data_IF_627332109514
#
_entry.id   IF_627332109514
#
_cell.length_a   1.000
_cell.length_b   1.000
_cell.length_c   1.000
_cell.angle_alpha   90.00
_cell.angle_beta   90.00
_cell.angle_gamma   90.00
#
_symmetry.space_group_name_H-M   'P 1'
#
loop_
_entity.id
_entity.type
_entity.pdbx_description
1 polymer ?
#
# COMPACT_ATOMS: atom_id res chain seq x y z
N UNK A 1 -15.06 4.74 30.77
CA UNK A 1 -13.92 5.08 31.55
C UNK A 1 -12.53 5.61 30.53
N UNK A 2 -11.78 6.19 30.79
CA UNK A 2 -10.43 6.47 29.69
C UNK A 2 -9.69 5.25 29.25
N UNK A 3 -9.92 4.12 29.67
CA UNK A 3 -9.23 3.42 29.19
C UNK A 3 -10.25 2.52 27.95
N UNK A 4 -11.79 2.32 27.71
CA UNK A 4 -12.97 2.15 27.55
C UNK A 4 -12.47 3.17 25.63
N UNK A 5 -12.49 4.25 26.08
CA UNK A 5 -12.56 4.88 25.25
C UNK A 5 -11.30 4.87 24.01
N UNK A 6 -9.92 4.69 24.86
CA UNK A 6 -8.88 4.17 23.99
C UNK A 6 -8.80 3.54 23.10
N UNK A 7 -9.30 2.26 23.69
CA UNK A 7 -9.71 0.82 23.30
C UNK A 7 -10.70 1.39 21.97
N UNK A 8 -11.88 1.69 22.05
CA UNK A 8 -12.79 2.14 21.13
C UNK A 8 -11.98 2.84 19.81
N UNK A 9 -10.80 3.97 20.19
CA UNK A 9 -10.34 4.76 19.55
C UNK A 9 -9.37 3.90 18.60
N UNK A 10 -8.87 3.08 19.23
CA UNK A 10 -7.96 2.31 18.66
C UNK A 10 -8.22 1.47 17.72
N UNK A 11 -9.57 0.57 17.81
CA UNK A 11 -10.20 -0.02 17.20
C UNK A 11 -10.52 0.58 15.85
N UNK A 12 -11.13 1.78 15.51
CA UNK A 12 -10.88 2.32 14.39
C UNK A 12 -10.47 2.66 13.44
N UNK A 13 -8.79 2.47 13.89
CA UNK A 13 -7.92 2.67 13.04
C UNK A 13 -7.52 1.91 12.10
N UNK A 14 -6.69 2.22 11.16
CA UNK A 14 -6.18 1.18 10.16
C UNK A 14 -6.00 -0.28 10.29
N UNK A 15 -4.11 0.00 10.47
CA UNK A 15 -3.65 -1.19 10.88
C UNK A 15 -3.23 -1.30 12.50
N UNK A 16 -2.89 -2.71 12.60
CA UNK A 16 -2.50 -2.45 14.25
C UNK A 16 -1.10 -2.11 14.44
N UNK A 17 -0.37 -1.84 13.68
CA UNK A 17 0.90 -1.37 13.91
C UNK A 17 0.55 0.50 14.39
N UNK A 18 -0.30 0.77 13.83
CA UNK A 18 -1.22 2.39 14.84
C UNK A 18 -2.24 2.44 14.77
N UNK A 19 -2.47 1.19 15.95
CA UNK A 19 -3.86 1.20 16.89
C UNK A 19 -2.61 1.07 18.33
N UNK A 20 -1.81 1.47 18.60
CA UNK A 20 -1.38 1.20 19.51
C UNK A 20 -0.99 2.91 20.49
N UNK A 21 -0.83 3.22 21.77
CA UNK A 21 -1.06 4.58 22.28
C UNK A 21 0.53 4.01 23.48
N UNK A 22 0.81 5.06 23.31
CA UNK A 22 1.96 5.89 24.62
C UNK A 22 1.80 6.62 25.36
N UNK A 23 1.45 6.93 26.87
CA UNK A 23 1.59 7.90 27.56
C UNK A 23 2.58 7.99 28.66
N UNK A 24 3.52 8.70 28.72
CA UNK A 24 4.31 8.97 30.19
C UNK A 24 4.10 8.86 31.17
N UNK A 25 4.40 7.47 32.00
CA UNK A 25 4.01 6.87 33.27
C UNK A 25 2.87 6.14 33.26
N UNK A 26 2.17 5.88 32.03
CA UNK A 26 1.20 4.35 32.02
C UNK A 26 1.79 3.50 30.76
N UNK A 27 2.85 3.75 30.13
CA UNK A 27 3.72 2.87 29.23
C UNK A 27 2.56 2.97 28.40
N UNK A 28 3.23 1.24 27.35
CA UNK A 28 2.92 1.36 25.94
C UNK A 28 1.04 0.86 26.15
N UNK A 29 0.15 0.87 25.55
CA UNK A 29 -0.98 0.01 25.17
C UNK A 29 -1.18 -0.48 23.40
N UNK A 30 -1.08 -1.75 24.09
CA UNK A 30 -1.36 -2.29 22.49
C UNK A 30 -2.18 -3.00 22.18
N UNK A 31 -3.80 -2.78 22.35
CA UNK A 31 -4.90 -4.08 22.11
C UNK A 31 -4.93 -4.76 20.89
N UNK A 32 -4.45 -4.55 20.01
CA UNK A 32 -4.24 -5.23 18.79
C UNK A 32 -3.42 -6.23 18.47
N UNK A 33 -2.23 -6.03 18.79
CA UNK A 33 -1.04 -7.15 18.78
C UNK A 33 -0.07 -6.17 17.71
N UNK A 34 -0.27 -4.98 18.07
CA UNK A 34 0.74 -3.95 16.41
C UNK A 34 2.18 -4.19 17.19
N UNK A 35 2.55 -4.49 18.52
CA UNK A 35 4.24 -4.76 18.35
C UNK A 35 4.76 -5.77 17.78
N UNK A 36 3.80 -6.83 17.56
CA UNK A 36 3.90 -8.36 17.43
C UNK A 36 4.12 -8.40 15.70
N UNK A 37 3.52 -7.29 15.11
CA UNK A 37 3.13 -7.08 13.87
C UNK A 37 4.21 -6.15 13.14
N UNK A 38 4.78 -5.56 14.12
CA UNK A 38 5.89 -4.52 13.88
C UNK A 38 7.03 -5.00 13.97
N UNK A 39 7.05 -6.23 15.21
CA UNK A 39 8.44 -7.17 14.59
C UNK A 39 8.80 -8.19 13.68
N UNK A 40 7.61 -8.38 13.19
CA UNK A 40 7.22 -9.17 12.73
C UNK A 40 7.06 -9.13 10.86
N UNK A 41 7.36 -7.56 10.72
CA UNK A 41 7.17 -6.76 9.50
C UNK A 41 5.81 -7.54 8.87
N UNK A 42 4.91 -6.79 9.75
CA UNK A 42 3.39 -7.59 8.84
C UNK A 42 2.48 -6.80 9.32
N UNK A 43 1.85 -6.23 8.18
CA UNK A 43 0.55 -5.04 8.06
C UNK A 43 -0.85 -5.65 8.41
N UNK A 44 -1.14 -5.71 9.50
CA UNK A 44 -2.46 -5.97 9.26
C UNK A 44 -3.33 -5.45 10.07
N UNK A 45 -4.89 -5.38 9.28
CA UNK A 45 -5.97 -4.29 9.50
C UNK A 45 -5.94 -5.22 10.85
N UNK A 46 -6.99 -4.01 11.82
CA UNK A 46 -7.52 -4.07 13.27
C UNK A 46 -8.95 -3.96 12.69
N UNK A 47 -9.38 -5.64 13.39
CA UNK A 47 -10.54 -6.12 13.47
C UNK A 47 -10.41 -7.08 12.08
N UNK A 48 -12.16 -7.02 11.51
CA UNK A 48 -12.31 -7.43 10.06
C UNK A 48 -11.83 -6.77 8.82
N UNK A 49 -11.00 -6.86 8.03
CA UNK A 49 -10.21 -6.14 7.12
C UNK A 49 -11.52 -5.14 6.38
N UNK A 50 -12.21 -6.69 5.79
CA UNK A 50 -13.11 -6.30 4.24
C UNK A 50 -14.23 -5.11 5.51
N UNK A 51 -14.40 -5.08 6.34
CA UNK A 51 -14.98 -3.65 6.72
C UNK A 51 -14.40 -2.40 7.13
N UNK A 52 -12.89 -3.03 7.71
CA UNK A 52 -12.32 -1.59 7.42
C UNK A 52 -12.44 -0.88 6.19
N UNK A 53 -12.14 -1.82 4.94
CA UNK A 53 -11.71 -0.89 3.68
C UNK A 53 -13.09 -1.02 3.16
N UNK A 54 -14.08 -1.07 3.88
CA UNK A 54 -15.57 -0.83 3.37
C UNK A 54 -15.92 0.65 4.00
N UNK A 55 -15.75 1.09 5.15
CA UNK A 55 -15.49 2.09 5.74
C UNK A 55 -14.85 3.33 5.12
N UNK A 56 -13.84 2.88 4.42
CA UNK A 56 -12.77 3.56 3.78
C UNK A 56 -11.64 3.11 3.09
N UNK A 57 -12.23 2.96 1.75
CA UNK A 57 -11.60 2.48 1.07
C UNK A 57 -9.74 2.99 0.27
N UNK A 58 -9.88 4.38 0.87
CA UNK A 58 -8.00 4.71 1.35
C UNK A 58 -7.50 3.69 1.79
N UNK A 59 -7.76 3.25 2.63
CA UNK A 59 -6.77 2.28 3.74
C UNK A 59 -6.19 1.13 2.86
N UNK A 60 -7.13 1.13 2.02
CA UNK A 60 -5.85 -0.05 0.81
C UNK A 60 -4.86 0.61 -0.09
N UNK A 61 -4.73 1.69 -0.19
CA UNK A 61 -3.58 2.35 -0.79
C UNK A 61 -2.84 2.69 0.40
N UNK A 62 -3.08 2.95 1.39
CA UNK A 62 -1.87 2.95 2.98
C UNK A 62 -1.77 2.02 3.80
N UNK A 63 -1.89 0.88 3.14
CA UNK A 63 -1.60 -0.69 3.17
C UNK A 63 -0.54 -0.55 2.31
N UNK A 64 -0.83 -0.41 1.02
CA UNK A 64 0.43 -0.33 0.22
C UNK A 64 1.47 0.51 0.37
N UNK A 65 1.19 1.49 0.61
CA UNK A 65 1.86 2.47 1.36
C UNK A 65 2.68 2.45 2.34
N UNK A 66 2.43 1.71 3.30
CA UNK A 66 2.85 0.93 4.41
C UNK A 66 4.10 -0.09 4.01
N UNK A 67 3.24 -0.99 3.29
CA UNK A 67 4.21 -1.77 2.87
C UNK A 67 5.38 -1.62 1.71
N UNK A 68 5.32 -0.57 1.45
CA UNK A 68 6.63 -0.19 0.41
C UNK A 68 7.29 0.65 1.44
N UNK A 69 6.93 1.47 2.08
CA UNK A 69 7.99 2.19 3.20
C UNK A 69 8.79 2.05 4.47
N UNK A 70 7.93 0.62 4.94
CA UNK A 70 8.46 0.04 6.08
C UNK A 70 9.20 -1.52 5.21
N UNK A 71 8.83 -1.37 4.02
CA UNK A 71 9.32 -2.91 3.80
C UNK A 71 8.62 -4.44 4.34
N UNK A 72 7.06 -3.98 4.83
CA UNK A 72 6.43 -4.78 4.86
C UNK A 72 5.54 -5.67 4.23
N UNK A 73 4.85 -7.00 4.31
CA UNK A 73 3.82 -7.72 3.97
C UNK A 73 2.77 -7.23 4.34
N UNK A 74 2.09 -7.24 3.66
CA UNK A 74 0.28 -7.74 4.25
C UNK A 74 0.57 -9.21 4.74
N UNK A 75 -0.71 -8.77 5.79
CA UNK A 75 -0.93 -10.51 6.42
C UNK A 75 -2.36 -10.51 5.08
N UNK A 76 -2.21 -12.07 5.41
CA UNK A 76 -3.07 -12.93 4.44
C UNK A 76 -4.53 -12.67 4.34
N UNK A 77 -5.22 -12.06 5.28
CA UNK A 77 -6.68 -11.89 5.11
C UNK A 77 -6.68 -9.87 4.86
N UNK A 78 -5.44 -9.59 5.21
CA UNK A 78 -5.88 -8.11 5.04
C UNK A 78 -5.68 -8.19 3.35
N UNK A 79 -4.59 -8.90 2.63
CA UNK A 79 -3.70 -8.99 1.47
C UNK A 79 -5.17 -9.63 0.54
N UNK A 80 -5.88 -10.30 0.92
CA UNK A 80 -7.28 -10.90 -0.10
C UNK A 80 -8.08 -9.78 -0.07
N UNK A 81 -8.35 -9.18 1.46
CA UNK A 81 -9.46 -8.41 1.57
C UNK A 81 -8.92 -6.93 0.44
N UNK A 82 -7.67 -6.62 0.72
CA UNK A 82 -7.18 -5.37 -0.21
C UNK A 82 -7.72 -5.62 -1.62
N UNK A 83 -7.21 -7.10 -2.44
CA UNK A 83 -7.83 -7.16 -3.42
C UNK A 83 -9.08 -7.52 -3.73
N UNK A 84 -9.75 -7.94 -2.88
CA UNK A 84 -11.31 -7.87 -3.39
C UNK A 84 -11.63 -6.77 -3.15
N UNK A 85 -11.64 -5.59 -2.78
CA UNK A 85 -12.29 -4.46 -1.92
C UNK A 85 -11.52 -3.13 -3.07
N UNK A 86 -10.30 -3.48 -3.71
CA UNK A 86 -9.88 -2.29 -4.24
C UNK A 86 -10.90 -1.65 -5.17
N UNK A 87 -12.10 -2.19 -6.01
CA UNK A 87 -13.09 -1.44 -7.05
C UNK A 87 -13.37 0.11 -6.03
N UNK A 88 -13.74 -0.28 -4.77
CA UNK A 88 -13.91 0.60 -3.91
C UNK A 88 -13.27 1.89 -3.82
N UNK A 89 -11.63 1.70 -4.30
CA UNK A 89 -10.85 2.72 -5.11
C UNK A 89 -11.66 3.99 -5.71
N UNK A 90 -12.50 3.53 -6.32
CA UNK A 90 -13.38 4.88 -7.49
C UNK A 90 -13.96 5.49 -6.73
N UNK A 91 -14.58 5.36 -5.90
CA UNK A 91 -14.98 6.31 -4.57
C UNK A 91 -14.64 7.48 -4.13
N UNK A 92 -12.79 7.11 -4.02
CA UNK A 92 -11.82 8.05 -3.28
C UNK A 92 -11.30 8.67 -4.46
N UNK A 93 -11.39 10.52 -3.78
CA UNK A 93 -11.07 11.53 -4.55
C UNK A 93 -9.63 11.26 -5.45
N UNK A 94 -9.46 11.73 -6.60
CA UNK A 94 -8.10 11.21 -6.59
C UNK A 94 -6.81 11.70 -5.79
N UNK A 95 -7.19 13.61 -5.74
CA UNK A 95 -6.44 14.04 -4.67
C UNK A 95 -5.71 12.32 -3.56
N UNK A 96 -6.45 12.11 -3.05
CA UNK A 96 -6.42 11.29 -1.65
C UNK A 96 -5.32 10.40 -2.35
N UNK A 97 -5.77 9.11 -3.27
CA UNK A 97 -5.62 8.36 -4.23
C UNK A 97 -3.66 9.21 -4.42
N UNK A 98 -3.51 9.93 -5.49
CA UNK A 98 -2.14 10.89 -5.27
C UNK A 98 -1.61 11.11 -4.58
N UNK A 99 -2.02 10.98 -3.13
CA UNK A 99 -1.12 11.52 -1.90
C UNK A 99 -0.40 10.39 -1.43
N UNK A 100 -1.33 8.63 -1.25
CA UNK A 100 -1.06 7.95 -0.97
C UNK A 100 0.24 7.15 -1.81
N UNK A 101 -0.40 7.15 -3.17
CA UNK A 101 0.49 6.54 -4.13
C UNK A 101 2.29 7.64 -4.12
N UNK A 102 2.04 8.91 -4.47
CA UNK A 102 3.26 9.83 -4.05
C UNK A 102 4.27 8.95 -3.41
N UNK A 103 3.72 8.67 -1.89
CA UNK A 103 4.42 8.20 -0.85
C UNK A 103 4.51 6.82 -0.90
N UNK A 104 4.03 6.02 -1.76
CA UNK A 104 4.22 5.06 -2.13
C UNK A 104 5.45 4.63 -2.98
N UNK A 105 5.50 5.48 -3.90
CA UNK A 105 6.42 5.51 -5.20
C UNK A 105 7.80 5.84 -4.46
N UNK A 106 7.83 6.83 -3.24
CA UNK A 106 8.92 6.71 -2.91
C UNK A 106 9.84 5.96 -1.77
N UNK A 107 8.87 5.11 -1.38
CA UNK A 107 9.15 3.59 -0.39
C UNK A 107 10.13 3.09 -1.52
N UNK A 108 11.20 3.01 -0.33
CA UNK A 108 12.21 1.52 -0.35
C UNK A 108 11.82 0.71 -1.60
N UNK A 109 10.62 0.00 -1.27
CA UNK A 109 10.09 -1.23 -2.08
C UNK A 109 9.29 -1.22 -2.55
N UNK A 110 9.37 -0.01 -3.31
CA UNK A 110 8.18 0.59 -4.21
C UNK A 110 8.22 -0.21 -5.77
N UNK A 111 9.16 -0.63 -6.07
CA UNK A 111 9.19 -1.48 -7.39
C UNK A 111 8.39 -3.43 -6.53
N UNK A 112 8.96 -3.42 -5.66
CA UNK A 112 8.07 -4.70 -5.40
C UNK A 112 6.81 -4.88 -4.95
N UNK A 113 6.18 -3.61 -4.54
CA UNK A 113 4.65 -3.30 -4.24
C UNK A 113 3.58 -3.14 -5.42
N UNK A 114 4.39 -2.20 -6.62
CA UNK A 114 4.05 -2.33 -7.80
C UNK A 114 3.97 -3.36 -8.52
N UNK A 115 4.92 -4.59 -8.47
CA UNK A 115 4.81 -6.12 -9.14
C UNK A 115 3.87 -6.68 -8.30
N UNK A 116 3.46 -6.59 -6.96
CA UNK A 116 2.56 -7.43 -6.62
C UNK A 116 1.13 -7.31 -6.77
N UNK A 117 0.86 -5.96 -7.04
CA UNK A 117 -0.62 -4.87 -7.45
C UNK A 117 -0.96 -4.44 -8.11
N UNK A 118 -0.65 -5.10 -9.15
CA UNK A 118 -0.96 -3.66 -11.11
C UNK A 118 -2.86 -3.96 -10.95
N UNK A 119 -3.07 -5.23 -10.28
CA UNK A 119 -4.64 -4.75 -10.49
C UNK A 119 -5.59 -3.86 -9.66
N UNK A 120 -4.88 -3.36 -8.84
CA UNK A 120 -5.52 -2.90 -7.37
C UNK A 120 -4.85 -1.50 -7.85
N UNK A 121 -3.54 -1.02 -8.55
CA UNK A 121 -3.06 0.14 -8.55
C UNK A 121 -3.81 0.80 -9.82
N UNK A 122 -4.39 -0.23 -10.85
CA UNK A 122 -4.57 0.00 -12.21
C UNK A 122 -6.17 0.53 -11.94
N UNK A 123 -7.15 0.39 -10.63
CA UNK A 123 -7.83 0.76 -10.11
C UNK A 123 -8.04 2.14 -10.32
N UNK A 124 -6.65 2.66 -10.02
CA UNK A 124 -6.73 4.34 -9.42
C UNK A 124 -5.96 4.69 -10.98
N UNK A 125 -5.24 3.92 -11.22
CA UNK A 125 -4.32 4.69 -12.92
C UNK A 125 -4.78 3.11 -13.85
N UNK A 126 -6.18 3.15 -14.53
CA UNK A 126 -6.23 2.41 -15.54
C UNK A 126 -4.99 2.19 -16.70
N UNK A 127 -4.39 3.43 -17.24
CA UNK A 127 -3.63 3.11 -18.12
C UNK A 127 -2.54 2.14 -18.03
N UNK A 128 -2.08 2.06 -16.53
CA UNK A 128 -1.16 0.91 -16.24
C UNK A 128 -1.20 -0.22 -16.91
N UNK A 129 -2.48 -0.67 -16.98
CA UNK A 129 -2.89 -2.45 -16.77
C UNK A 129 -2.60 -2.95 -18.20
N UNK A 130 -2.57 -2.10 -19.59
CA UNK A 130 -2.15 -2.28 -20.52
C UNK A 130 -0.60 -2.70 -20.93
N UNK A 131 0.05 -2.41 -19.88
CA UNK A 131 1.36 -2.57 -19.53
C UNK A 131 2.09 -4.02 -18.40
N UNK A 132 0.85 -4.30 -17.87
CA UNK A 132 1.28 -5.86 -17.35
C UNK A 132 0.77 -6.88 -18.43
N UNK A 133 1.83 -7.44 -18.74
CA UNK A 133 2.41 -8.35 -19.42
C UNK A 133 2.41 -8.58 -20.95
N UNK A 134 2.59 -7.17 -21.06
CA UNK A 134 2.92 -6.58 -22.28
C UNK A 134 5.14 -7.36 -23.05
N UNK A 135 4.93 -7.86 -23.35
CA UNK A 135 6.26 -8.83 -23.99
C UNK A 135 6.67 -7.00 -24.52
N UNK A 136 7.62 -7.13 -24.40
CA UNK A 136 9.06 -5.86 -25.49
C UNK A 136 9.45 -6.81 -26.69
N UNK A 137 8.84 -6.43 -27.51
CA UNK A 137 9.66 -6.81 -29.08
C UNK A 137 10.77 -7.21 -29.35
N UNK A 138 11.42 -6.65 -28.67
CA UNK A 138 13.25 -6.63 -28.27
C UNK A 138 13.66 -7.74 -27.70
N UNK A 139 14.57 -8.62 -28.52
CA UNK A 139 15.19 -10.19 -27.86
C UNK A 139 16.31 -9.42 -26.36
N UNK A 140 16.43 -8.14 -26.26
CA UNK A 140 17.10 -8.14 -25.15
C UNK A 140 16.36 -7.52 -23.62
N UNK A 141 15.02 -7.58 -23.58
CA UNK A 141 14.42 -7.55 -22.35
C UNK A 141 13.80 -8.54 -21.95
N UNK A 142 14.50 -9.31 -20.57
CA UNK A 142 14.02 -9.99 -20.42
C UNK A 142 12.42 -10.33 -19.67
N UNK A 143 11.99 -8.47 -19.24
CA UNK A 143 10.51 -8.50 -18.55
C UNK A 143 9.65 -8.16 -19.63
N UNK A 144 8.68 -7.90 -18.81
CA UNK A 144 7.16 -7.65 -19.20
C UNK A 144 7.39 -6.11 -19.24
N UNK A 145 6.73 -5.05 -19.56
CA UNK A 145 6.82 -3.53 -19.61
C UNK A 145 6.59 -3.24 -18.29
N UNK A 146 5.57 -3.79 -17.62
CA UNK A 146 5.12 -3.35 -16.16
C UNK A 146 6.87 -3.93 -15.48
N UNK A 147 7.38 -4.73 -15.54
CA UNK A 147 7.95 -5.32 -14.39
C UNK A 147 9.29 -4.72 -14.72
N UNK A 148 9.60 -4.09 -16.09
CA UNK A 148 10.74 -3.38 -16.24
C UNK A 148 10.34 -2.26 -15.59
N UNK A 149 9.32 -1.49 -15.78
CA UNK A 149 9.20 -0.27 -14.69
C UNK A 149 9.13 -0.41 -13.34
N UNK A 150 8.56 -1.22 -12.92
CA UNK A 150 8.87 -1.39 -11.22
C UNK A 150 9.86 -1.44 -11.42
N UNK A 151 10.85 -2.36 -11.78
CA UNK A 151 12.56 -2.34 -11.45
C UNK A 151 13.25 -0.67 -11.96
N UNK A 152 12.50 -0.17 -12.83
CA UNK A 152 13.10 1.41 -12.79
C UNK A 152 12.97 2.16 -12.15
N UNK A 153 11.57 2.13 -11.66
CA UNK A 153 11.49 3.06 -10.44
C UNK A 153 12.08 2.84 -9.12
N UNK A 154 12.56 1.71 -8.86
CA UNK A 154 13.56 0.90 -7.73
C UNK A 154 15.01 2.04 -7.86
N UNK A 155 14.90 2.37 -9.43
CA UNK A 155 16.52 2.27 -9.31
C UNK A 155 17.13 3.85 -9.90
N UNK A 156 16.11 4.44 -9.58
CA UNK A 156 16.03 6.30 -9.44
C UNK A 156 15.79 6.65 -8.48
N UNK A 157 16.49 7.96 -7.53
CA UNK A 157 16.58 8.42 -6.56
C UNK A 157 14.61 8.50 -5.93
N UNK A 158 14.62 8.45 -4.48
CA UNK A 158 13.45 8.36 -3.91
C UNK A 158 12.66 9.64 -4.42
N UNK A 159 12.64 10.66 -5.24
CA UNK A 159 12.23 12.11 -5.10
C UNK A 159 11.21 11.47 -6.68
N UNK A 160 9.42 11.83 -5.91
CA UNK A 160 8.91 12.02 -6.47
C UNK A 160 8.55 12.18 -8.03
N UNK A 161 9.03 13.05 -8.28
CA UNK A 161 8.85 13.50 -9.94
C UNK A 161 9.78 12.35 -10.74
N UNK A 162 10.89 11.71 -10.51
CA UNK A 162 11.55 11.10 -10.96
C UNK A 162 10.89 9.32 -10.68
N UNK A 163 10.49 9.73 -9.75
CA UNK A 163 9.81 8.05 -9.69
C UNK A 163 8.34 8.18 -10.68
N UNK A 164 7.60 9.22 -10.40
CA UNK A 164 6.52 9.00 -11.51
C UNK A 164 6.93 9.30 -13.01
N UNK A 165 8.04 9.67 -13.67
CA UNK A 165 8.43 9.98 -14.68
C UNK A 165 8.79 8.46 -15.05
N UNK A 166 9.35 7.30 -14.09
CA UNK A 166 9.83 6.27 -14.51
C UNK A 166 8.60 5.60 -14.45
N UNK A 167 7.25 5.42 -13.61
CA UNK A 167 6.16 5.08 -13.59
C UNK A 167 5.78 4.97 -14.91
N UNK A 168 5.77 6.04 -15.44
CA UNK A 168 4.84 6.60 -16.89
C UNK A 168 5.67 6.80 -18.37
N UNK A 169 7.14 6.29 -18.50
CA UNK A 169 7.61 6.71 -19.19
C UNK A 169 7.53 5.52 -20.28
N UNK A 170 6.99 4.15 -20.15
CA UNK A 170 6.50 3.63 -21.38
C UNK A 170 4.88 3.05 -21.38
N UNK A 171 3.93 3.93 -20.50
CA UNK A 171 2.77 3.83 -20.35
C UNK A 171 2.14 4.41 -22.07
N UNK A 172 2.13 3.60 -22.70
CA UNK A 172 2.10 4.08 -24.91
C UNK A 172 2.58 3.22 -25.32
N UNK A 173 3.17 2.66 -24.44
CA UNK A 173 4.05 1.63 -25.91
C UNK A 173 3.28 0.55 -26.50
#
# INVERSE_FOLDING_TARGET
TFADNLRADAARRDFTINAMAYAPGRGLRDYFGGQADLRAGCLRAVGDPGTRFQEDALRILRGLRFAAVLDFSLEEETDRAARRYAPLLTKVSAERCAAELGKLLCGPAAGRILRAYPAVLGVVIPELLPMVGFAHRNAHHCYDVWTHTAVAVDHVPPRLPLRLAMLLHDMGK
#
